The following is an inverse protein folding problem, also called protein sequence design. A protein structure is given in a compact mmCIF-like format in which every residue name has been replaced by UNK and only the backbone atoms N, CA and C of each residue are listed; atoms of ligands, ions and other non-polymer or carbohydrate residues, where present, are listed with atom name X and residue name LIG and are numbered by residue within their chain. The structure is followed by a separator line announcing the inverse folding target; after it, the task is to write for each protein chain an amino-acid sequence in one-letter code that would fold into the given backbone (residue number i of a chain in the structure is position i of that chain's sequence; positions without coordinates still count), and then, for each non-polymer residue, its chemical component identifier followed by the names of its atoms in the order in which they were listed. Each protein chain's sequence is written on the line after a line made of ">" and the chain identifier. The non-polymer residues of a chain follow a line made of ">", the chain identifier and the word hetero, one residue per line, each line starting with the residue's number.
data_IF_512122186006
#
_entry.id   IF_512122186006
#
_cell.length_a   1.000
_cell.length_b   1.000
_cell.length_c   1.000
_cell.angle_alpha   90.00
_cell.angle_beta   90.00
_cell.angle_gamma   90.00
#
_symmetry.space_group_name_H-M   'P 1'
#
loop_
_entity.id
_entity.type
_entity.pdbx_description
1 polymer ?
#
# COMPACT_ATOMS: atom_id res chain seq x y z
N UNK A 1 -16.62 13.01 8.13
CA UNK A 1 -15.93 12.54 9.07
C UNK A 1 -14.88 11.11 8.40
N UNK A 2 -15.40 10.59 7.73
CA UNK A 2 -14.55 9.38 7.00
C UNK A 2 -13.63 9.84 6.19
N UNK A 3 -14.20 10.95 5.09
CA UNK A 3 -12.69 11.67 4.58
C UNK A 3 -11.38 11.84 5.51
N UNK A 4 -11.84 12.76 6.44
CA UNK A 4 -10.90 13.49 7.31
C UNK A 4 -9.91 12.09 8.03
N UNK A 5 -10.21 10.91 8.26
CA UNK A 5 -10.06 10.55 8.93
C UNK A 5 -9.12 9.72 8.10
N UNK A 6 -9.60 9.55 6.75
CA UNK A 6 -8.59 8.83 5.90
C UNK A 6 -7.52 9.30 5.29
N UNK A 7 -7.83 11.14 5.14
CA UNK A 7 -6.69 11.91 5.00
C UNK A 7 -5.72 12.39 6.04
N UNK A 8 -6.39 11.77 7.33
CA UNK A 8 -5.20 12.22 8.59
C UNK A 8 -4.31 10.58 8.75
N UNK A 9 -4.81 9.61 8.28
CA UNK A 9 -4.08 8.12 8.44
C UNK A 9 -3.27 8.46 7.10
N UNK A 10 -3.79 8.88 6.05
CA UNK A 10 -2.57 8.55 4.73
C UNK A 10 -1.70 9.95 5.22
N UNK A 11 -1.95 10.92 5.80
CA UNK A 11 -0.78 12.23 6.24
C UNK A 11 -0.02 11.18 7.09
N UNK A 12 -0.27 10.52 7.98
CA UNK A 12 0.92 10.18 9.07
C UNK A 12 1.79 8.77 8.25
N UNK A 13 0.68 8.32 7.52
CA UNK A 13 1.54 7.11 6.40
C UNK A 13 2.74 7.82 5.86
N UNK A 14 2.29 8.49 5.01
CA UNK A 14 3.58 9.43 3.95
C UNK A 14 4.36 10.18 4.78
N UNK A 15 4.20 10.66 6.12
CA UNK A 15 5.28 11.34 6.48
C UNK A 15 6.52 10.43 7.27
N UNK A 16 5.81 9.27 7.08
CA UNK A 16 6.95 7.73 7.83
C UNK A 16 7.06 6.93 6.88
N UNK A 17 6.41 6.71 5.75
CA UNK A 17 7.17 5.85 4.50
C UNK A 17 7.45 7.08 3.43
N UNK A 18 7.73 7.78 3.38
CA UNK A 18 8.50 9.01 2.49
C UNK A 18 9.51 8.28 1.44
N UNK A 19 9.64 7.45 1.18
CA UNK A 19 10.06 6.73 0.39
C UNK A 19 9.60 6.14 -0.88
N UNK A 20 8.33 6.34 -1.44
CA UNK A 20 7.79 5.82 -2.69
C UNK A 20 6.68 6.88 -3.35
N UNK A 21 6.41 6.95 -4.27
CA UNK A 21 5.16 7.73 -4.91
C UNK A 21 4.13 6.66 -4.69
N UNK A 22 2.83 6.98 -3.87
CA UNK A 22 1.69 6.58 -3.88
C UNK A 22 0.83 6.54 -5.14
N UNK A 23 0.62 5.28 -5.76
CA UNK A 23 0.10 4.96 -7.24
C UNK A 23 -1.76 4.57 -7.09
N UNK A 24 -2.64 6.07 -7.51
CA UNK A 24 -4.12 5.46 -7.09
C UNK A 24 -4.29 4.04 -7.88
N UNK A 25 -4.98 3.19 -7.36
CA UNK A 25 -5.85 1.57 -7.98
C UNK A 25 -6.98 1.71 -7.91
N UNK A 26 -7.85 1.86 -8.87
CA UNK A 26 -8.92 2.02 -9.44
C UNK A 26 -9.73 1.04 -8.18
N UNK A 27 -10.87 1.26 -7.95
CA UNK A 27 -11.38 0.12 -6.87
C UNK A 27 -11.65 -1.35 -7.72
N UNK A 28 -12.13 -1.61 -8.98
CA UNK A 28 -11.77 -2.76 -9.81
C UNK A 28 -10.73 -3.02 -10.04
N UNK A 29 -9.64 -2.70 -9.78
CA UNK A 29 -8.05 -3.40 -10.03
C UNK A 29 -7.51 -3.08 -8.64
N UNK A 30 -8.14 -3.27 -7.62
CA UNK A 30 -7.74 -3.21 -6.02
C UNK A 30 -8.06 -4.65 -5.08
N UNK A 31 -6.88 -5.38 -5.15
CA UNK A 31 -7.31 -7.01 -4.80
C UNK A 31 -7.45 -6.26 -3.00
N UNK A 32 -7.70 -5.90 -2.54
CA UNK A 32 -7.93 -5.83 -0.70
C UNK A 32 -9.29 -5.44 -1.04
N UNK A 33 -10.13 -4.82 -2.08
CA UNK A 33 -11.83 -4.83 -2.14
C UNK A 33 -12.57 -5.70 -2.07
N UNK A 34 -11.77 -7.00 -2.55
CA UNK A 34 -12.19 -8.40 -2.64
C UNK A 34 -12.56 -8.88 -1.15
N UNK A 35 -11.11 -8.82 -0.29
CA UNK A 35 -11.72 -8.82 1.22
C UNK A 35 -12.69 -7.85 2.25
N UNK A 36 -12.33 -6.35 1.74
CA UNK A 36 -12.82 -5.54 2.99
C UNK A 36 -14.44 -5.44 2.08
N UNK A 37 -15.03 -6.12 0.95
CA UNK A 37 -16.01 -6.24 0.80
C UNK A 37 -17.08 -7.89 1.59
N UNK A 38 -16.33 -8.29 2.31
CA UNK A 38 -16.64 -9.66 2.62
C UNK A 38 -16.69 -10.79 2.52
N UNK A 39 -15.91 -11.02 1.23
CA UNK A 39 -15.78 -12.41 0.78
C UNK A 39 -15.63 -14.00 1.43
N UNK A 40 -16.21 -14.97 1.19
CA UNK A 40 -16.02 -15.88 1.95
C UNK A 40 -14.80 -16.76 1.67
N UNK A 41 -14.16 -17.33 2.85
CA UNK A 41 -12.94 -17.90 2.80
C UNK A 41 -12.49 -19.09 2.08
N UNK A 42 -13.82 -19.81 1.24
CA UNK A 42 -13.80 -20.63 0.51
C UNK A 42 -13.29 -20.08 -0.81
N UNK A 43 -13.70 -18.96 -1.06
CA UNK A 43 -13.60 -18.13 -2.61
C UNK A 43 -12.27 -17.01 -2.18
N UNK A 44 -11.93 -16.84 -1.38
CA UNK A 44 -10.75 -16.39 -1.40
C UNK A 44 -9.42 -17.31 -1.36
N UNK A 45 -9.51 -19.00 -1.43
CA UNK A 45 -8.79 -19.75 -1.86
C UNK A 45 -8.41 -20.31 -3.57
N UNK A 46 -9.43 -19.64 -3.91
CA UNK A 46 -9.39 -19.73 -5.62
C UNK A 46 -8.98 -18.05 -6.22
N UNK A 47 -8.99 -17.41 -5.69
CA UNK A 47 -9.03 -15.60 -6.12
C UNK A 47 -7.73 -15.44 -6.42
N UNK A 48 -7.21 -15.41 -7.95
CA UNK A 48 -5.96 -15.34 -8.19
C UNK A 48 -5.84 -13.75 -8.43
N UNK A 49 -6.31 -13.49 -8.28
CA UNK A 49 -6.68 -11.61 -8.59
C UNK A 49 -6.01 -11.08 -6.80
N UNK A 50 -6.84 -11.41 -6.23
CA UNK A 50 -5.92 -11.09 -4.45
C UNK A 50 -4.42 -11.84 -4.70
N UNK A 51 -4.51 -13.14 -4.95
CA UNK A 51 -2.74 -13.37 -4.62
C UNK A 51 -1.48 -12.84 -6.26
N UNK A 52 -2.05 -12.36 -7.24
CA UNK A 52 -1.40 -12.37 -8.66
C UNK A 52 -1.14 -10.61 -8.45
N UNK A 53 -2.35 -10.00 -7.78
CA UNK A 53 -2.30 -7.79 -7.72
C UNK A 53 -2.80 -7.79 -9.64
N UNK A 54 -3.24 -6.93 -9.28
CA UNK A 54 -3.13 -5.79 -10.85
C UNK A 54 -1.95 -5.86 -11.49
N UNK A 55 -1.75 -5.93 -12.97
CA UNK A 55 -1.16 -6.12 -14.14
C UNK A 55 -0.02 -4.50 -13.55
N UNK A 56 -0.58 -3.40 -12.76
CA UNK A 56 0.08 -2.32 -12.73
C UNK A 56 1.16 -2.11 -11.98
N UNK A 57 1.06 -3.82 -10.84
CA UNK A 57 2.30 -3.85 -9.98
C UNK A 57 3.23 -4.98 -10.60
N UNK A 58 3.25 -5.41 -11.87
CA UNK A 58 3.48 -6.46 -12.58
C UNK A 58 4.87 -5.85 -13.04
N UNK A 59 3.96 -4.85 -13.54
CA UNK A 59 5.62 -4.08 -15.08
C UNK A 59 6.35 -3.30 -14.12
N UNK A 60 7.58 -4.15 -14.43
CA UNK A 60 9.25 -3.52 -13.48
C UNK A 60 8.91 -2.00 -13.05
N UNK A 61 9.54 -1.98 -12.16
CA UNK A 61 9.79 -0.39 -11.65
C UNK A 61 10.53 0.01 -11.94
N UNK A 62 10.85 0.46 -13.31
CA UNK A 62 12.28 0.04 -14.30
C UNK A 62 12.68 2.03 -14.41
N UNK A 63 12.08 2.35 -14.55
CA UNK A 63 12.41 4.05 -14.29
C UNK A 63 12.02 5.01 -13.04
N UNK A 64 13.00 5.20 -12.31
CA UNK A 64 13.35 5.85 -11.22
C UNK A 64 13.34 7.19 -11.75
N UNK A 65 12.97 7.64 -12.66
CA UNK A 65 12.53 8.93 -12.75
C UNK A 65 11.51 9.35 -13.26
N UNK A 66 10.68 8.38 -13.33
CA UNK A 66 9.17 8.45 -13.59
C UNK A 66 8.42 7.82 -12.19
N UNK A 67 8.89 7.05 -11.47
CA UNK A 67 8.35 6.89 -9.88
C UNK A 67 9.63 7.00 -8.83
N UNK A 68 10.27 8.16 -8.59
CA UNK A 68 11.58 8.36 -7.81
C UNK A 68 10.69 7.65 -6.30
N UNK A 69 11.40 6.28 -5.66
CA UNK A 69 12.17 5.88 -4.96
C UNK A 69 12.68 6.42 -4.22
N UNK A 70 13.15 7.35 -3.13
CA UNK A 70 14.48 7.56 -2.75
C UNK A 70 15.14 6.20 -1.88
N UNK A 71 16.14 5.98 -1.92
CA UNK A 71 16.70 4.67 -1.59
C UNK A 71 16.91 5.02 -0.02
N UNK A 72 15.58 4.66 0.44
CA UNK A 72 15.28 4.57 1.69
C UNK A 72 16.12 3.65 2.46
N UNK A 73 17.21 4.13 3.50
CA UNK A 73 17.73 3.22 4.53
C UNK A 73 16.86 2.58 5.43
N UNK A 74 16.55 1.48 5.04
CA UNK A 74 15.63 0.13 5.72
C UNK A 74 16.17 0.21 7.28
N UNK A 75 16.90 0.37 7.77
CA UNK A 75 17.50 1.33 9.37
C UNK A 75 16.15 2.33 9.96
N UNK A 76 16.06 3.58 8.86
CA UNK A 76 15.70 4.56 9.42
C UNK A 76 14.17 4.33 9.50
N UNK A 77 13.43 3.33 8.74
CA UNK A 77 12.39 3.30 8.56
C UNK A 77 12.09 2.25 10.06
N UNK A 78 12.61 1.02 10.36
CA UNK A 78 12.74 0.49 11.69
C UNK A 78 12.44 1.36 12.91
N UNK A 79 13.63 2.70 12.81
CA UNK A 79 14.00 3.20 14.21
C UNK A 79 12.76 3.89 14.45
N UNK A 80 11.97 4.35 13.20
CA UNK A 80 10.80 4.85 13.12
C UNK A 80 9.38 4.13 13.67
N UNK A 81 9.62 2.94 13.01
CA UNK A 81 8.11 2.44 13.12
C UNK A 81 8.51 1.51 14.92
N UNK A 82 9.22 1.63 15.67
CA UNK A 82 9.80 1.35 16.93
C UNK A 82 9.45 2.15 18.39
N UNK A 83 9.31 3.63 16.88
CA UNK A 83 8.94 4.67 18.39
C UNK A 83 7.89 4.73 18.31
N UNK A 84 7.20 4.33 16.96
CA UNK A 84 5.24 4.91 17.18
C UNK A 84 4.77 3.71 17.81
N UNK A 85 5.12 2.41 18.15
CA UNK A 85 4.82 1.09 18.84
C UNK A 85 5.02 1.15 20.32
N UNK A 86 5.54 2.15 20.34
CA UNK A 86 5.95 2.52 22.05
C UNK A 86 5.28 3.85 22.64
N UNK A 87 4.31 4.40 22.00
CA UNK A 87 2.98 5.19 22.38
C UNK A 87 1.58 4.74 22.66
#
# INVERSE_FOLDING_TARGET
>A
MLKTFVSNRVAEFQSLYFICQWRHVSSNNNPADVLSRGTDARDLRGNDFLRQGPELLLRDISDPEEYPCPNANVSDILDKLLNITNN
#
